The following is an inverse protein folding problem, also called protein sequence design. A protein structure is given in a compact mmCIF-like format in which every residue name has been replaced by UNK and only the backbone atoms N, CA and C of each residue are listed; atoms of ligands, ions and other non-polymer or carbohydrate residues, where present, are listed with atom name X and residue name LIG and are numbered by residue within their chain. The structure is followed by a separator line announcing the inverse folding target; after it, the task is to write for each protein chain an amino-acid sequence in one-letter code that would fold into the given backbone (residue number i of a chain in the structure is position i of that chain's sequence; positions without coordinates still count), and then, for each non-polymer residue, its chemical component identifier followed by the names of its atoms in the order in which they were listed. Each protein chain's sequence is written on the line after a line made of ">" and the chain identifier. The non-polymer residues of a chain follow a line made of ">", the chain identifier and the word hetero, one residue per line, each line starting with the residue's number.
data_IF_698932777978
#
_entry.id   IF_698932777978
#
_cell.length_a   1.000
_cell.length_b   1.000
_cell.length_c   1.000
_cell.angle_alpha   90.00
_cell.angle_beta   90.00
_cell.angle_gamma   90.00
#
_symmetry.space_group_name_H-M   'P 1'
#
loop_
_entity.id
_entity.type
_entity.pdbx_description
1 polymer ?
#
# COMPACT_ATOMS: atom_id res chain seq x y z
N UNK A 1 2.27 41.66 2.04
CA UNK A 1 3.42 40.54 2.40
C UNK A 1 1.99 39.03 2.47
N UNK A 2 2.66 38.45 1.54
CA UNK A 2 2.30 37.13 1.93
C UNK A 2 3.19 36.39 3.07
N UNK A 3 2.55 36.28 3.71
CA UNK A 3 3.38 35.13 5.15
C UNK A 3 4.10 34.30 4.54
N UNK A 4 5.22 34.06 4.64
CA UNK A 4 5.52 32.64 3.71
C UNK A 4 4.81 31.28 4.24
N UNK A 5 3.88 31.29 4.93
CA UNK A 5 2.99 29.73 5.42
C UNK A 5 1.89 29.85 4.35
N UNK A 6 1.62 31.10 3.96
CA UNK A 6 0.90 30.98 2.72
C UNK A 6 0.94 30.45 1.57
N UNK A 7 2.09 30.61 0.87
CA UNK A 7 2.68 30.20 -0.33
C UNK A 7 3.30 28.38 0.06
N UNK A 8 3.76 28.10 1.46
CA UNK A 8 3.68 26.36 1.81
C UNK A 8 2.39 26.24 1.59
N UNK A 9 1.48 26.72 1.85
CA UNK A 9 -0.33 25.97 2.25
C UNK A 9 -0.67 25.56 0.43
N UNK A 10 -0.12 26.91 -0.03
CA UNK A 10 -0.57 26.68 -1.70
C UNK A 10 0.13 25.78 -2.01
N UNK A 11 1.31 25.71 -1.98
CA UNK A 11 2.33 24.34 -2.65
C UNK A 11 1.79 22.93 -2.48
N UNK A 12 1.45 22.88 -0.77
CA UNK A 12 1.11 21.28 -0.39
C UNK A 12 0.29 21.06 -1.08
N UNK A 13 -0.92 22.35 -1.12
CA UNK A 13 -2.62 21.85 -1.64
C UNK A 13 -2.38 21.60 -3.27
N UNK A 14 -1.77 22.56 -3.96
CA UNK A 14 -1.25 21.50 -5.49
C UNK A 14 -0.86 20.81 -5.83
N UNK A 15 0.71 20.31 -4.61
CA UNK A 15 0.77 19.15 -4.63
C UNK A 15 -0.43 17.60 -4.21
N UNK A 16 -1.00 18.19 -3.53
CA UNK A 16 -2.07 16.83 -3.01
C UNK A 16 -3.38 16.67 -4.18
N UNK A 17 -4.03 18.42 -4.91
CA UNK A 17 -4.51 17.75 -5.88
C UNK A 17 -4.12 17.11 -7.46
N UNK A 18 -2.40 17.42 -7.38
CA UNK A 18 -1.82 16.34 -8.58
C UNK A 18 -1.99 14.82 -7.95
N UNK A 19 -1.85 14.58 -6.64
CA UNK A 19 -1.38 13.44 -5.98
C UNK A 19 -3.00 12.40 -6.21
N UNK A 20 -4.29 13.00 -6.15
CA UNK A 20 -5.35 12.44 -6.09
C UNK A 20 -5.92 11.81 -7.57
N UNK A 21 -4.60 12.04 -8.35
CA UNK A 21 -4.94 11.43 -9.62
C UNK A 21 -4.27 10.14 -9.61
N UNK A 22 -4.07 10.37 -8.68
CA UNK A 22 -2.48 8.85 -8.62
C UNK A 22 -3.23 8.03 -7.17
N UNK A 23 -4.07 7.29 -7.73
CA UNK A 23 -4.09 5.79 -6.59
C UNK A 23 -3.22 5.62 -5.21
N UNK A 24 -1.76 5.05 -6.35
CA UNK A 24 -0.47 4.50 -5.45
C UNK A 24 -0.23 5.86 -4.87
N UNK A 25 0.27 6.80 -4.30
CA UNK A 25 0.53 7.86 -3.77
C UNK A 25 -0.01 8.39 -2.31
N UNK A 26 0.68 7.98 -1.27
CA UNK A 26 -0.05 8.57 -0.09
C UNK A 26 0.01 9.93 0.01
N UNK A 27 -0.42 10.87 1.06
CA UNK A 27 -1.05 11.99 0.83
C UNK A 27 0.35 12.87 1.25
N UNK A 28 0.97 13.81 1.08
CA UNK A 28 2.51 14.50 0.74
C UNK A 28 2.16 15.23 2.61
N UNK A 29 3.21 15.23 2.91
CA UNK A 29 3.69 15.67 4.52
C UNK A 29 4.86 16.71 4.73
N UNK A 30 4.96 17.78 5.18
CA UNK A 30 6.51 18.22 5.20
C UNK A 30 7.53 17.93 6.52
N UNK A 31 8.26 17.26 6.24
CA UNK A 31 9.27 17.05 7.37
C UNK A 31 9.63 18.35 8.54
N UNK A 32 10.36 17.74 9.58
CA UNK A 32 10.90 19.01 10.64
C UNK A 32 12.20 19.92 9.83
N UNK A 33 12.72 19.23 9.00
CA UNK A 33 13.43 20.16 7.73
C UNK A 33 13.15 20.78 7.12
N UNK A 34 11.64 20.60 6.34
CA UNK A 34 11.12 21.83 5.71
C UNK A 34 10.94 21.26 4.18
N UNK A 35 11.04 19.68 4.05
CA UNK A 35 11.39 19.13 2.69
C UNK A 35 9.81 17.99 3.06
N UNK A 36 9.17 18.52 1.61
CA UNK A 36 8.02 17.57 1.47
C UNK A 36 8.20 15.81 0.87
N UNK A 37 7.82 15.54 1.76
CA UNK A 37 7.74 13.86 1.71
C UNK A 37 6.52 13.13 0.48
N UNK A 38 6.65 12.89 -0.28
CA UNK A 38 5.61 12.08 -0.95
C UNK A 38 6.29 10.23 -1.25
N UNK A 39 5.16 9.57 -0.52
CA UNK A 39 5.52 7.99 -0.16
C UNK A 39 4.61 7.21 -1.39
N UNK A 40 4.72 6.47 -1.99
CA UNK A 40 3.91 5.31 -2.24
C UNK A 40 3.13 4.38 -1.61
N UNK A 41 1.92 4.17 -1.46
CA UNK A 41 1.70 3.72 -0.84
C UNK A 41 2.16 1.98 -1.17
N UNK A 42 2.31 1.00 0.26
CA UNK A 42 2.28 -0.23 0.09
C UNK A 42 0.76 -0.95 0.23
N UNK A 43 0.82 -1.02 -1.47
CA UNK A 43 -0.04 -1.97 -1.85
C UNK A 43 0.17 -3.31 -1.66
N UNK A 44 0.25 -4.47 -0.49
CA UNK A 44 -0.14 -5.16 -0.07
C UNK A 44 -0.93 -6.07 -1.65
N UNK A 45 -0.70 -6.50 -2.54
CA UNK A 45 -0.89 -7.41 -3.08
C UNK A 45 -1.54 -8.23 -2.54
N UNK A 46 -3.08 -8.03 -2.97
CA UNK A 46 -3.86 -9.37 -2.11
C UNK A 46 -3.57 -10.28 -2.64
N UNK A 47 -2.86 -10.89 -1.53
CA UNK A 47 -2.26 -12.64 -1.28
C UNK A 47 -3.45 -13.58 -1.48
N UNK A 48 -4.24 -13.92 -2.59
CA UNK A 48 -5.23 -14.69 -3.06
C UNK A 48 -4.80 -15.57 -2.33
N UNK A 49 -5.40 -15.47 -1.21
CA UNK A 49 -5.27 -16.85 0.36
C UNK A 49 -5.80 -17.68 0.19
N UNK A 50 -6.32 -18.55 -1.65
CA UNK A 50 -6.44 -19.51 -1.83
C UNK A 50 -6.61 -19.85 -3.08
N UNK A 51 -5.29 -19.83 -3.75
CA UNK A 51 -5.08 -20.54 -4.91
C UNK A 51 -5.53 -21.82 -5.22
N UNK A 52 -5.68 -22.07 -6.26
CA UNK A 52 -6.21 -23.36 -6.33
C UNK A 52 -5.33 -24.57 -6.09
N UNK A 53 -3.92 -24.37 -6.70
CA UNK A 53 -2.87 -25.30 -6.26
C UNK A 53 -2.77 -25.31 -4.79
N UNK A 54 -3.04 -24.20 -3.93
CA UNK A 54 -2.81 -24.57 -2.36
C UNK A 54 -3.80 -25.17 -1.76
N UNK A 55 -5.25 -25.49 -2.46
CA UNK A 55 -6.48 -26.31 -2.23
C UNK A 55 -6.10 -27.82 -2.39
N UNK A 56 -5.49 -27.99 -3.94
CA UNK A 56 -4.80 -28.89 -4.15
C UNK A 56 -3.61 -30.21 -3.40
N UNK A 57 -3.20 -28.81 -3.01
CA UNK A 57 -2.09 -29.68 -1.66
C UNK A 57 -2.35 -29.72 -0.86
N UNK A 58 -3.40 -28.89 -0.36
CA UNK A 58 -4.05 -29.50 1.34
C UNK A 58 -4.73 -31.20 0.91
N UNK A 59 -5.26 -31.30 -0.09
CA UNK A 59 -6.17 -32.70 -0.19
C UNK A 59 -5.31 -33.55 -0.43
N UNK A 60 -4.10 -33.23 -1.28
CA UNK A 60 -2.94 -34.39 -1.79
C UNK A 60 -2.63 -34.59 0.17
N UNK A 61 -1.83 -34.08 0.83
CA UNK A 61 -1.32 -34.24 2.09
C UNK A 61 -2.44 -34.48 2.96
N UNK A 62 -3.53 -34.38 3.06
CA UNK A 62 -4.62 -34.53 3.35
C UNK A 62 -5.38 -36.04 3.38
N UNK A 63 -5.33 -36.31 2.30
CA UNK A 63 -5.25 -37.86 1.77
C UNK A 63 -4.16 -39.22 2.42
N UNK A 64 -3.04 -38.53 2.29
CA UNK A 64 -1.78 -39.14 2.24
C UNK A 64 -1.78 -39.31 3.51
N UNK A 65 -1.99 -38.41 4.85
CA UNK A 65 -1.95 -38.55 6.00
C UNK A 65 -2.87 -39.34 6.93
N UNK A 66 -4.51 -39.72 5.98
CA UNK A 66 -5.55 -40.55 6.15
C UNK A 66 -5.08 -42.03 5.97
N UNK A 67 -4.17 -41.82 4.76
CA UNK A 67 -3.59 -42.77 4.52
C UNK A 67 -2.86 -43.83 5.05
N UNK A 68 -1.80 -43.61 5.40
CA UNK A 68 -0.39 -43.78 6.73
C UNK A 68 -1.00 -44.10 7.96
N UNK A 69 -2.52 -43.90 8.34
CA UNK A 69 -2.98 -43.99 9.63
C UNK A 69 -3.31 -45.76 9.66
N UNK A 70 -2.60 -46.14 9.84
CA UNK A 70 -2.65 -47.80 9.87
C UNK A 70 -1.60 -47.48 11.63
#
# INVERSE_FOLDING_TARGET
>A
MYTRTEIEKSLINKINEILNDFEDFEQPFKNYNGDIIIRKKLIKRKTNDSSILTNIFKEMIKNDVKKNRV
#
